data_IF_830262456291
#
_entry.id   IF_830262456291
#
_cell.length_a   1.000
_cell.length_b   1.000
_cell.length_c   1.000
_cell.angle_alpha   90.00
_cell.angle_beta   90.00
_cell.angle_gamma   90.00
#
_symmetry.space_group_name_H-M   'P 1'
#
loop_
_entity.id
_entity.type
_entity.pdbx_description
1 polymer ?
#
# COMPACT_ATOMS: atom_id res chain seq x y z
N UNK A 1 4.96 9.11 -24.42
CA UNK A 1 4.47 8.78 -23.10
C UNK A 1 5.62 8.09 -22.75
N UNK A 2 6.02 8.32 -21.27
CA UNK A 2 7.53 7.49 -20.82
C UNK A 2 6.48 6.96 -19.80
N UNK A 3 7.37 6.02 -18.56
CA UNK A 3 7.07 5.31 -17.39
C UNK A 3 7.91 5.95 -16.70
N UNK A 4 7.54 6.43 -15.30
CA UNK A 4 8.08 6.82 -14.23
C UNK A 4 7.76 6.37 -13.06
N UNK A 5 8.80 5.87 -11.83
CA UNK A 5 8.56 5.38 -11.02
C UNK A 5 9.22 6.64 -10.06
N UNK A 6 8.47 6.80 -8.75
CA UNK A 6 8.48 8.12 -8.38
C UNK A 6 8.75 7.89 -6.90
N UNK A 7 9.70 8.22 -6.02
CA UNK A 7 9.56 7.65 -4.60
C UNK A 7 9.64 9.46 -3.90
N UNK A 8 8.69 9.39 -2.75
CA UNK A 8 8.57 10.30 -1.85
C UNK A 8 8.99 10.05 -0.84
N UNK A 9 9.61 10.47 -0.31
CA UNK A 9 10.16 9.89 1.30
C UNK A 9 9.21 10.96 1.86
N UNK A 10 8.88 10.27 2.98
CA UNK A 10 8.01 10.75 4.34
C UNK A 10 8.31 11.14 5.61
N UNK A 11 9.41 11.00 5.66
CA UNK A 11 10.30 10.72 7.09
C UNK A 11 10.24 11.83 8.17
N UNK A 12 10.44 12.98 7.30
CA UNK A 12 10.39 14.30 8.30
C UNK A 12 9.23 15.01 7.53
N UNK A 13 7.74 13.97 7.68
CA UNK A 13 6.78 14.78 7.45
C UNK A 13 5.97 14.41 8.66
N UNK A 14 5.16 15.47 9.42
CA UNK A 14 5.04 15.21 10.68
C UNK A 14 3.24 15.16 10.29
N UNK A 15 2.39 15.41 9.62
CA UNK A 15 1.34 16.34 9.11
C UNK A 15 0.76 16.17 7.96
N UNK A 16 -0.58 15.81 7.62
CA UNK A 16 -0.89 15.68 6.38
C UNK A 16 -0.95 17.15 5.54
N UNK A 17 -0.58 18.16 6.14
CA UNK A 17 -0.64 19.31 5.13
C UNK A 17 0.60 19.30 4.50
N UNK A 18 1.87 18.84 5.16
CA UNK A 18 2.97 19.07 4.71
C UNK A 18 3.01 17.51 3.81
N UNK A 19 2.24 16.62 3.54
CA UNK A 19 2.13 15.67 2.88
C UNK A 19 1.91 15.79 1.19
N UNK A 20 0.57 16.77 1.93
CA UNK A 20 -0.10 17.40 0.52
C UNK A 20 1.29 18.02 -0.39
N UNK A 21 1.69 18.83 -0.07
CA UNK A 21 2.49 19.92 -0.05
C UNK A 21 3.76 19.41 -0.58
N UNK A 22 4.41 17.95 -0.30
CA UNK A 22 5.77 17.56 -0.68
C UNK A 22 5.20 16.74 -1.93
N UNK A 23 3.78 16.16 -1.74
CA UNK A 23 3.34 15.56 -3.24
C UNK A 23 3.20 16.49 -4.31
N UNK A 24 2.81 17.41 -4.26
CA UNK A 24 2.14 18.32 -4.93
C UNK A 24 3.31 18.53 -6.09
N UNK A 25 4.61 19.32 -5.28
CA UNK A 25 5.42 19.80 -5.26
C UNK A 25 6.47 18.71 -6.45
N UNK A 26 6.04 17.59 -5.64
CA UNK A 26 7.13 16.35 -6.24
C UNK A 26 6.50 16.05 -7.96
N UNK A 27 5.35 16.20 -7.95
CA UNK A 27 4.39 15.74 -9.11
C UNK A 27 4.63 17.08 -10.12
N UNK A 28 4.76 18.18 -9.61
CA UNK A 28 5.05 19.34 -10.90
C UNK A 28 6.37 19.57 -10.83
N UNK A 29 7.11 19.05 -9.87
CA UNK A 29 9.11 18.81 -10.33
C UNK A 29 8.84 18.04 -11.63
N UNK A 30 7.91 16.99 -11.47
CA UNK A 30 8.44 15.52 -12.32
C UNK A 30 7.97 16.41 -13.89
N UNK A 31 6.47 16.58 -13.54
CA UNK A 31 6.23 17.69 -14.85
C UNK A 31 6.34 18.44 -15.34
N UNK A 32 7.38 19.19 -14.93
CA UNK A 32 8.24 20.43 -15.67
C UNK A 32 9.43 19.90 -16.13
N UNK A 33 10.00 18.53 -15.78
CA UNK A 33 11.13 17.47 -16.09
C UNK A 33 11.17 16.96 -17.53
N UNK A 34 9.65 16.44 -17.41
CA UNK A 34 9.46 15.27 -18.60
C UNK A 34 10.08 15.67 -19.80
N UNK A 35 10.88 14.68 -20.27
CA UNK A 35 11.43 14.56 -21.73
C UNK A 35 10.37 14.44 -22.80
N UNK A 36 9.33 13.92 -22.96
CA UNK A 36 8.09 13.38 -23.03
C UNK A 36 6.93 14.45 -23.13
N UNK A 37 6.24 14.67 -24.42
CA UNK A 37 4.96 15.07 -23.85
C UNK A 37 4.30 14.73 -22.64
N UNK A 38 3.97 13.36 -22.23
CA UNK A 38 3.42 12.64 -21.31
C UNK A 38 3.93 11.57 -20.91
N UNK A 39 3.62 11.51 -19.16
CA UNK A 39 4.44 10.32 -18.21
C UNK A 39 3.13 9.37 -17.79
N UNK A 40 3.05 8.07 -17.56
CA UNK A 40 2.81 7.50 -16.83
C UNK A 40 2.99 7.01 -15.59
N UNK A 41 2.89 7.69 -14.64
CA UNK A 41 3.19 7.23 -13.11
C UNK A 41 2.76 6.24 -11.87
N UNK A 42 3.95 5.73 -11.94
CA UNK A 42 4.02 5.05 -10.07
C UNK A 42 4.60 5.97 -9.08
N UNK A 43 3.64 6.24 -8.48
CA UNK A 43 4.17 6.59 -6.85
C UNK A 43 3.99 5.67 -5.59
N UNK A 44 5.57 5.90 -4.86
CA UNK A 44 6.05 5.25 -3.60
C UNK A 44 5.98 6.34 -2.81
N UNK A 45 5.16 6.53 -1.94
CA UNK A 45 5.82 6.96 -0.58
C UNK A 45 6.46 6.31 0.51
N UNK A 46 7.52 6.64 0.34
CA UNK A 46 8.68 5.96 1.47
C UNK A 46 8.89 6.12 2.76
N UNK A 47 9.56 5.84 3.49
CA UNK A 47 9.92 6.09 5.01
C UNK A 47 9.47 5.69 6.06
N UNK A 48 10.42 6.37 7.11
CA UNK A 48 9.99 5.88 8.68
C UNK A 48 8.85 7.34 8.97
N UNK A 49 8.01 7.26 9.72
CA UNK A 49 6.91 8.69 9.49
C UNK A 49 6.20 7.77 10.87
N UNK A 50 5.68 9.44 11.70
CA UNK A 50 4.80 9.11 12.66
C UNK A 50 3.34 8.83 12.39
N UNK A 51 2.99 9.00 10.45
CA UNK A 51 2.32 9.24 9.96
C UNK A 51 1.29 7.70 9.43
N UNK A 52 2.15 6.63 9.65
CA UNK A 52 2.23 5.39 9.22
C UNK A 52 0.25 4.92 8.92
N UNK A 53 0.30 4.74 10.12
CA UNK A 53 -1.32 4.19 10.71
C UNK A 53 -2.55 5.17 9.63
N UNK A 54 -2.04 6.34 10.23
CA UNK A 54 -3.13 7.52 9.49
C UNK A 54 -3.02 7.09 7.90
N UNK A 55 -1.86 7.67 7.37
CA UNK A 55 -1.77 7.36 6.05
C UNK A 55 -2.45 5.83 5.75
N UNK A 56 -1.55 5.27 5.89
CA UNK A 56 -2.47 3.32 5.53
C UNK A 56 -4.10 3.70 5.99
N UNK A 57 -4.77 4.30 7.10
CA UNK A 57 -6.30 4.23 7.00
C UNK A 57 -6.65 4.89 5.86
N UNK A 58 -6.25 5.86 5.42
CA UNK A 58 -6.72 6.76 4.66
C UNK A 58 -6.49 6.78 3.18
N UNK A 59 -5.85 5.47 2.95
CA UNK A 59 -4.96 5.21 1.85
C UNK A 59 -5.87 5.36 0.30
N UNK A 60 -7.31 5.52 0.44
CA UNK A 60 -7.99 5.70 -1.11
C UNK A 60 -7.80 7.40 -1.34
N UNK A 61 -7.97 7.81 0.29
CA UNK A 61 -7.98 9.57 0.31
C UNK A 61 -6.34 9.86 -0.04
N UNK A 62 -5.57 9.08 -0.22
CA UNK A 62 -4.11 9.84 -0.84
C UNK A 62 -4.08 9.47 -2.00
N UNK A 63 -4.51 8.31 -2.29
CA UNK A 63 -4.58 7.87 -3.70
C UNK A 63 -5.54 8.96 -4.99
N UNK A 64 -6.65 9.27 -4.33
CA UNK A 64 -7.07 10.29 -5.20
C UNK A 64 -6.46 11.36 -5.06
N UNK A 65 -5.73 12.23 -4.37
CA UNK A 65 -4.97 13.31 -3.83
C UNK A 65 -4.36 13.60 -4.90
N UNK A 66 -3.43 12.24 -5.03
CA UNK A 66 -2.29 11.92 -6.07
C UNK A 66 -2.84 11.80 -7.14
N UNK A 67 -3.85 11.32 -7.81
CA UNK A 67 -4.80 11.38 -9.13
C UNK A 67 -5.13 12.90 -9.45
N UNK A 68 -5.62 13.38 -8.24
CA UNK A 68 -6.05 14.95 -8.83
C UNK A 68 -5.05 15.64 -9.01
N UNK A 69 -3.49 15.39 -8.36
CA UNK A 69 -2.56 16.56 -8.41
C UNK A 69 -1.73 16.06 -9.98
N UNK A 70 -1.85 14.71 -10.32
CA UNK A 70 -1.57 14.50 -11.23
C UNK A 70 -2.32 15.11 -12.49
N UNK A 71 -3.56 14.81 -12.34
CA UNK A 71 -4.78 15.27 -13.40
C UNK A 71 -4.45 16.51 -13.45
N UNK A 72 -3.83 17.34 -12.87
CA UNK A 72 -3.90 18.97 -12.57
C UNK A 72 -2.69 19.61 -13.58
N UNK A 73 -1.57 18.72 -13.18
CA UNK A 73 -0.79 18.83 -14.18
C UNK A 73 -0.96 18.65 -15.76
N UNK A 74 -1.67 18.07 -16.31
CA UNK A 74 -2.31 17.56 -17.76
C UNK A 74 -1.43 16.74 -18.12
N UNK A 75 -0.36 16.48 -18.21
CA UNK A 75 0.83 15.85 -18.49
C UNK A 75 1.24 14.47 -17.79
N UNK A 76 0.15 14.17 -16.57
CA UNK A 76 0.90 13.19 -15.80
C UNK A 76 -0.37 12.22 -15.61
N UNK A 77 -0.02 10.90 -15.83
CA UNK A 77 -1.42 10.00 -15.29
C UNK A 77 -0.66 9.13 -14.41
N UNK A 78 -1.11 8.84 -13.24
CA UNK A 78 -1.04 8.32 -12.43
C UNK A 78 -1.71 6.76 -12.56
N UNK A 79 -0.71 5.89 -12.74
CA UNK A 79 -0.53 4.15 -12.57
C UNK A 79 -1.02 3.85 -10.73
N UNK A 80 -0.33 4.10 -10.38
CA UNK A 80 -0.59 3.36 -9.23
C UNK A 80 0.26 3.96 -7.85
N UNK A 81 -0.49 4.16 -6.82
CA UNK A 81 0.24 4.72 -5.18
C UNK A 81 0.66 3.46 -4.46
N UNK A 82 1.76 3.40 -4.34
CA UNK A 82 2.44 2.07 -3.40
C UNK A 82 2.72 3.21 -1.99
N UNK A 83 2.42 1.99 -1.16
CA UNK A 83 2.65 2.76 0.58
C UNK A 83 3.78 1.67 1.35
N UNK A 84 4.98 2.30 1.01
CA UNK A 84 6.45 1.50 1.85
C UNK A 84 6.77 2.48 3.10
N UNK A 85 5.77 2.12 3.68
CA UNK A 85 5.82 2.90 5.20
C UNK A 85 6.79 2.49 6.39
N UNK A 86 7.48 2.91 7.38
CA UNK A 86 7.27 2.27 8.74
C UNK A 86 6.80 3.19 9.57
N UNK A 87 6.81 2.59 10.63
CA UNK A 87 6.76 3.25 11.67
C UNK A 87 7.81 3.66 12.57
N UNK A 88 7.39 4.77 13.19
CA UNK A 88 8.89 5.94 14.07
C UNK A 88 8.16 4.96 15.27
N UNK A 89 6.95 4.73 15.98
CA UNK A 89 6.78 4.98 17.51
C UNK A 89 7.23 3.06 17.81
N UNK A 90 7.79 3.06 18.59
CA UNK A 90 8.17 1.74 19.12
C UNK A 90 6.93 1.06 19.35
N UNK A 91 6.67 -0.40 19.12
CA UNK A 91 5.44 -0.89 20.00
C UNK A 91 5.27 -0.89 21.03
N UNK A 92 4.14 0.06 21.42
CA UNK A 92 4.02 0.10 23.02
C UNK A 92 3.09 -1.38 23.22
N UNK A 93 2.61 -1.40 24.54
CA UNK A 93 2.22 -2.00 25.45
C UNK A 93 0.55 -2.10 25.66
N UNK A 94 0.17 -0.94 24.18
CA UNK A 94 -1.54 -0.81 24.10
C UNK A 94 -2.38 -2.21 22.98
N UNK A 95 -3.25 -2.26 23.88
CA UNK A 95 -4.37 -2.88 23.13
C UNK A 95 -4.22 -3.47 21.47
N UNK A 96 -3.96 -2.59 21.33
CA UNK A 96 -3.93 -2.75 19.34
C UNK A 96 -2.38 -3.16 18.84
N UNK A 97 -1.24 -3.51 20.20
CA UNK A 97 0.14 -3.94 19.90
C UNK A 97 -0.08 -5.35 20.52
N UNK A 98 -1.10 -5.64 21.06
CA UNK A 98 -1.02 -7.11 21.59
C UNK A 98 -2.26 -7.75 20.40
N UNK A 99 -2.91 -6.87 19.90
CA UNK A 99 -3.41 -7.19 18.91
C UNK A 99 -3.11 -7.57 18.11
N UNK A 100 -1.93 -6.53 17.08
CA UNK A 100 -0.84 -7.31 16.20
C UNK A 100 -0.50 -8.24 16.41
N UNK A 101 0.36 -8.44 17.54
CA UNK A 101 0.98 -10.03 18.05
C UNK A 101 -0.09 -11.25 17.74
N UNK A 102 -0.78 -10.91 18.58
CA UNK A 102 -2.03 -11.92 18.52
C UNK A 102 -2.32 -12.28 16.45
N UNK A 103 -2.75 -11.31 15.91
CA UNK A 103 -2.74 -11.65 14.57
C UNK A 103 -1.61 -12.03 13.56
N UNK A 104 -0.11 -11.91 14.43
CA UNK A 104 0.68 -12.48 13.96
C UNK A 104 1.12 -13.85 14.28
N UNK A 105 0.25 -14.03 15.29
CA UNK A 105 0.71 -15.65 15.98
C UNK A 105 -0.43 -16.61 14.95
N UNK A 106 -1.43 -16.03 15.00
CA UNK A 106 -2.75 -16.75 14.01
C UNK A 106 -2.26 -16.93 12.85
N UNK A 107 -1.69 -15.78 11.87
CA UNK A 107 -1.03 -15.78 11.03
C UNK A 107 -0.25 -17.23 10.19
N UNK A 108 0.56 -17.41 11.84
CA UNK A 108 1.92 -18.60 11.69
C UNK A 108 1.51 -19.78 11.80
N UNK A 109 0.17 -19.80 12.24
CA UNK A 109 -0.73 -21.58 12.71
C UNK A 109 -1.07 -21.56 11.06
N UNK A 110 -0.93 -23.38 11.02
CA UNK A 110 -0.74 -23.92 9.76
C UNK A 110 -2.19 -23.75 8.98
N UNK A 111 -3.30 -24.23 10.46
CA UNK A 111 -5.10 -24.31 10.43
C UNK A 111 -5.44 -22.99 9.84
N UNK A 112 -4.45 -21.60 9.93
CA UNK A 112 -5.12 -20.61 9.78
C UNK A 112 -4.70 -20.25 8.06
N UNK A 113 -3.07 -20.80 7.45
CA UNK A 113 -2.91 -21.03 6.12
C UNK A 113 -3.95 -21.72 5.36
N UNK A 114 -4.22 -22.72 5.80
CA UNK A 114 -5.37 -23.65 5.03
C UNK A 114 -6.48 -23.05 4.70
N UNK A 115 -7.27 -22.12 5.69
CA UNK A 115 -8.23 -21.49 5.35
C UNK A 115 -8.31 -20.44 4.56
N UNK A 116 -7.20 -19.51 4.41
CA UNK A 116 -6.35 -18.71 3.39
C UNK A 116 -6.26 -19.19 2.23
N UNK A 117 -5.45 -20.09 1.69
CA UNK A 117 -5.84 -21.52 0.70
C UNK A 117 -7.36 -21.60 0.13
N UNK A 118 -7.92 -22.20 1.06
CA UNK A 118 -9.43 -22.58 0.48
C UNK A 118 -9.70 -21.33 0.04
N UNK A 119 -9.72 -20.17 0.71
CA UNK A 119 -10.54 -19.05 0.21
C UNK A 119 -10.10 -18.72 -1.39
N UNK A 120 -8.69 -18.34 -1.19
CA UNK A 120 -8.36 -18.18 -2.57
C UNK A 120 -8.50 -19.20 -3.54
N UNK A 121 -8.78 -20.29 -3.45
CA UNK A 121 -9.12 -21.39 -4.58
C UNK A 121 -10.63 -21.30 -4.65
N UNK A 122 -11.23 -20.77 -4.01
CA UNK A 122 -12.53 -20.57 -4.07
C UNK A 122 -12.68 -19.15 -5.38
N UNK A 123 -12.13 -18.51 -4.66
CA UNK A 123 -12.00 -17.20 -5.91
C UNK A 123 -11.60 -17.45 -7.29
N UNK A 124 -10.23 -18.39 -7.04
CA UNK A 124 -9.63 -18.87 -8.23
C UNK A 124 -10.70 -19.47 -9.58
N UNK A 125 -11.44 -20.31 -9.19
CA UNK A 125 -12.88 -21.18 -9.39
C UNK A 125 -13.25 -19.86 -10.32
N UNK A 126 -13.40 -18.87 -10.35
CA UNK A 126 -14.25 -17.85 -11.09
C UNK A 126 -13.25 -17.35 -11.96
N UNK A 127 -12.04 -17.66 -12.31
CA UNK A 127 -11.24 -17.29 -13.29
C UNK A 127 -11.13 -18.10 -14.53
N UNK A 128 -11.17 -17.51 -15.66
CA UNK A 128 -10.87 -18.78 -16.67
C UNK A 128 -9.50 -19.45 -16.78
N UNK A 129 -9.42 -20.69 -16.56
CA UNK A 129 -8.18 -21.66 -16.54
C UNK A 129 -6.94 -20.67 -16.93
N UNK A 130 -6.52 -19.99 -18.29
CA UNK A 130 -5.62 -19.83 -18.80
C UNK A 130 -4.96 -18.52 -17.67
N UNK A 131 -5.92 -17.84 -16.75
CA UNK A 131 -5.45 -16.91 -16.38
C UNK A 131 -5.18 -17.56 -14.63
N UNK A 132 -5.69 -18.32 -14.67
CA UNK A 132 -5.53 -19.01 -13.63
C UNK A 132 -4.27 -19.37 -13.59
N UNK A 133 -3.49 -20.40 -14.43
CA UNK A 133 -2.28 -21.25 -14.37
C UNK A 133 -1.39 -19.53 -14.29
N UNK A 134 -1.79 -18.73 -15.06
CA UNK A 134 -0.56 -17.44 -14.56
C UNK A 134 -0.81 -16.72 -13.88
N UNK A 135 -1.56 -16.70 -12.93
CA UNK A 135 -1.36 -16.05 -11.86
C UNK A 135 -1.18 -17.12 -10.35
N UNK A 136 -0.95 -18.15 -10.75
CA UNK A 136 -0.69 -19.54 -9.50
C UNK A 136 -0.18 -20.62 -10.43
N UNK A 137 1.28 -20.42 -10.75
CA UNK A 137 2.00 -21.59 -11.38
C UNK A 137 2.24 -22.61 -11.02
N UNK A 138 2.17 -22.49 -9.70
CA UNK A 138 2.99 -23.60 -8.51
C UNK A 138 2.31 -23.68 -6.74
N UNK A 139 2.19 -24.71 -6.01
CA UNK A 139 2.24 -24.53 -4.83
C UNK A 139 2.41 -23.40 -3.92
N UNK A 140 4.00 -23.25 -4.26
CA UNK A 140 4.85 -22.50 -3.18
C UNK A 140 3.98 -20.46 -3.69
N UNK A 141 3.42 -19.89 -4.73
CA UNK A 141 3.07 -19.19 -5.46
C UNK A 141 1.47 -18.48 -4.60
N UNK A 142 0.71 -20.57 -4.36
CA UNK A 142 -0.39 -20.19 -3.67
C UNK A 142 -0.01 -19.58 -1.80
N UNK A 143 1.01 -20.04 -0.78
CA UNK A 143 1.19 -20.18 -0.20
C UNK A 143 1.82 -18.64 -0.10
N UNK A 144 2.60 -18.54 -0.41
CA UNK A 144 3.09 -16.66 -0.71
C UNK A 144 2.26 -15.67 -0.87
N UNK A 145 1.19 -16.01 -2.06
CA UNK A 145 -0.22 -15.19 -1.56
C UNK A 145 -1.19 -15.14 -0.68
N UNK A 146 -1.34 -15.93 -0.22
CA UNK A 146 -2.00 -16.39 1.08
C UNK A 146 -1.75 -15.30 2.08
N UNK A 147 0.23 -15.72 2.46
CA UNK A 147 0.80 -15.11 3.32
C UNK A 147 0.28 -13.72 3.12
N UNK A 148 0.70 -13.06 2.05
CA UNK A 148 1.18 -11.71 1.61
C UNK A 148 -0.95 -11.10 1.87
N UNK A 149 -1.76 -11.97 1.26
CA UNK A 149 -2.94 -11.29 1.87
C UNK A 149 -3.39 -11.09 2.76
N UNK A 150 -2.51 -12.27 3.94
CA UNK A 150 -3.58 -12.17 5.37
C UNK A 150 -2.08 -11.35 6.11
N UNK A 151 -1.17 -11.07 6.01
CA UNK A 151 -0.42 -9.81 6.20
C UNK A 151 -1.30 -8.61 5.99
N UNK A 152 -1.50 -7.94 4.74
CA UNK A 152 -1.98 -7.08 4.31
C UNK A 152 -3.32 -6.62 4.90
N UNK A 153 -4.11 -7.38 4.79
CA UNK A 153 -5.33 -7.65 5.60
C UNK A 153 -5.10 -7.49 7.36
N UNK A 154 -3.88 -7.47 8.14
CA UNK A 154 -4.08 -7.34 9.21
C UNK A 154 -3.18 -5.75 9.36
N UNK A 155 -2.55 -5.32 8.50
CA UNK A 155 -1.88 -4.15 8.19
C UNK A 155 -3.25 -3.17 8.56
N UNK A 156 -4.50 -3.53 7.48
CA UNK A 156 -5.47 -2.63 7.35
C UNK A 156 -5.94 -2.52 8.50
N UNK A 157 -6.52 -3.66 9.02
CA UNK A 157 -7.18 -4.09 10.50
C UNK A 157 -6.20 -2.75 11.54
N UNK A 158 -5.25 -2.93 11.34
CA UNK A 158 -4.03 -2.53 12.66
C UNK A 158 -4.17 -0.62 12.22
N UNK A 159 -4.60 -0.56 10.79
CA UNK A 159 -4.35 1.07 10.42
C UNK A 159 -5.60 1.60 10.74
N UNK A 160 -7.15 0.76 10.35
CA UNK A 160 -7.99 1.15 11.19
C UNK A 160 -8.04 1.53 12.78
N UNK A 161 -7.70 0.79 13.85
CA UNK A 161 -7.31 0.61 14.66
C UNK A 161 -6.64 2.00 15.10
N UNK A 162 -5.34 1.72 14.64
CA UNK A 162 -4.05 2.96 15.22
C UNK A 162 -4.35 3.82 14.98
N UNK A 163 -4.73 4.60 13.29
CA UNK A 163 -5.18 5.58 12.87
C UNK A 163 -5.64 6.56 13.08
N UNK A 164 -7.16 5.71 13.92
CA UNK A 164 -8.21 6.13 14.72
C UNK A 164 -8.22 7.01 15.91
N UNK A 165 -6.84 7.05 16.38
CA UNK A 165 -6.14 7.62 17.77
C UNK A 165 -5.55 8.84 17.44
N UNK A 166 -6.30 9.78 18.05
CA UNK A 166 -5.06 11.15 17.78
C UNK A 166 -4.18 11.72 18.59
#
# INVERSE_FOLDING_TARGET
VEFLHIQVDVADIENDDELREILKRTLQDTARNLVSESSVVRLELVGRTCLRWQVLRDQDVWKEVAAQYAREMGTLWLDKVVFDLSDILERGHGATDELAGIMKSIREESGFSEICRKEIEGILQELAPQRRAKLLPDEATMDQLAWRLAEAGAERILAQMKGATP
#
